data_IF_627404766198
#
_entry.id   IF_627404766198
#
_cell.length_a   1.000
_cell.length_b   1.000
_cell.length_c   1.000
_cell.angle_alpha   90.00
_cell.angle_beta   90.00
_cell.angle_gamma   90.00
#
_symmetry.space_group_name_H-M   'P 1'
#
loop_
_entity.id
_entity.type
_entity.pdbx_description
1 polymer ?
#
# COMPACT_ATOMS: atom_id res chain seq x y z
N UNK A 1 6.90 -33.43 13.94
CA UNK A 1 6.39 -33.20 13.15
C UNK A 1 6.37 -31.37 13.25
N UNK A 2 5.90 -30.27 13.82
CA UNK A 2 5.14 -28.83 14.21
C UNK A 2 7.21 -28.67 14.41
N UNK A 3 7.64 -29.20 15.19
CA UNK A 3 9.04 -28.16 16.16
C UNK A 3 9.96 -28.62 15.04
N UNK A 4 9.79 -29.40 14.35
CA UNK A 4 10.70 -30.03 13.62
C UNK A 4 10.47 -29.04 12.34
N UNK A 5 9.70 -28.45 11.68
CA UNK A 5 9.25 -27.76 10.39
C UNK A 5 9.58 -26.30 11.06
N UNK A 6 9.36 -25.82 12.10
CA UNK A 6 10.12 -24.33 12.63
C UNK A 6 11.73 -24.50 13.23
N UNK A 7 11.97 -25.66 13.38
CA UNK A 7 13.42 -25.73 13.34
C UNK A 7 14.18 -25.67 11.94
N UNK A 8 13.58 -26.44 11.01
CA UNK A 8 13.83 -25.97 9.39
C UNK A 8 13.60 -25.15 9.02
N UNK A 9 12.49 -24.18 9.44
CA UNK A 9 12.37 -23.42 9.00
C UNK A 9 13.25 -22.07 8.90
N UNK A 10 13.84 -22.00 10.30
CA UNK A 10 14.67 -21.04 11.33
C UNK A 10 15.94 -21.27 10.30
N UNK A 11 16.69 -22.68 10.08
CA UNK A 11 17.40 -22.82 9.55
C UNK A 11 17.48 -22.07 8.04
N UNK A 12 16.78 -22.81 7.82
CA UNK A 12 16.55 -22.63 5.86
C UNK A 12 16.43 -20.33 6.10
N UNK A 13 15.98 -20.24 6.97
CA UNK A 13 16.35 -18.43 7.67
C UNK A 13 17.46 -18.13 7.37
N UNK A 14 18.85 -18.36 8.29
CA UNK A 14 19.87 -18.14 8.77
C UNK A 14 20.87 -18.63 7.72
N UNK A 15 20.46 -19.68 6.52
CA UNK A 15 21.13 -20.06 5.04
C UNK A 15 20.85 -18.55 4.25
N UNK A 16 19.48 -18.23 4.04
CA UNK A 16 19.63 -17.27 3.26
C UNK A 16 20.12 -15.76 3.78
N UNK A 17 20.12 -15.44 4.81
CA UNK A 17 20.00 -13.88 5.37
C UNK A 17 21.34 -14.27 5.34
N UNK A 18 22.25 -14.95 6.30
CA UNK A 18 23.59 -15.03 6.71
C UNK A 18 24.74 -15.38 5.91
N UNK A 19 24.50 -16.34 4.69
CA UNK A 19 24.87 -17.14 3.45
C UNK A 19 25.35 -17.88 4.10
N UNK A 20 25.22 -18.91 5.47
CA UNK A 20 25.45 -19.43 6.45
C UNK A 20 25.17 -21.27 5.36
N UNK A 21 26.26 -21.60 5.52
CA UNK A 21 26.49 -23.70 5.49
C UNK A 21 25.73 -24.67 6.34
N UNK A 22 24.48 -25.47 6.02
CA UNK A 22 23.79 -25.70 6.65
C UNK A 22 24.49 -26.53 8.19
N UNK A 23 25.57 -26.66 8.24
CA UNK A 23 26.65 -26.99 9.24
C UNK A 23 26.92 -25.91 10.36
N UNK A 24 26.75 -24.64 9.38
CA UNK A 24 26.86 -23.48 10.53
C UNK A 24 25.87 -23.07 11.16
N UNK A 25 24.32 -23.36 10.08
CA UNK A 25 23.27 -22.92 10.50
C UNK A 25 22.53 -23.91 12.12
N UNK A 26 22.79 -25.16 11.95
CA UNK A 26 23.16 -25.90 12.91
C UNK A 26 24.05 -25.67 14.34
N UNK A 27 25.10 -25.06 14.12
CA UNK A 27 26.18 -24.83 15.45
C UNK A 27 25.52 -23.25 15.41
N UNK A 28 24.71 -22.45 15.12
CA UNK A 28 24.28 -21.17 15.46
C UNK A 28 24.04 -21.57 17.00
N UNK A 29 24.96 -20.46 17.71
CA UNK A 29 25.36 -20.53 18.96
C UNK A 29 24.34 -20.40 20.13
N UNK A 30 24.31 -21.32 20.66
CA UNK A 30 23.31 -21.30 22.05
C UNK A 30 23.49 -20.03 22.94
N UNK A 31 24.45 -19.15 22.21
CA UNK A 31 24.13 -17.90 22.73
C UNK A 31 23.04 -16.80 22.28
N UNK A 32 22.72 -17.01 20.80
CA UNK A 32 21.77 -16.53 19.86
C UNK A 32 20.65 -17.45 20.53
N UNK A 33 20.01 -18.41 20.16
CA UNK A 33 19.12 -19.03 20.81
C UNK A 33 18.95 -18.18 22.43
N UNK A 34 19.41 -18.31 23.06
CA UNK A 34 19.84 -17.64 24.61
C UNK A 34 19.08 -16.05 24.33
N UNK A 35 19.53 -15.36 23.67
CA UNK A 35 19.79 -14.14 23.14
C UNK A 35 18.38 -13.72 22.76
N UNK A 36 17.56 -14.28 22.05
CA UNK A 36 16.53 -13.91 21.44
C UNK A 36 15.26 -14.91 22.37
N UNK A 37 15.34 -15.72 23.34
CA UNK A 37 14.57 -16.30 24.75
C UNK A 37 14.59 -15.37 25.36
N UNK A 38 15.93 -14.79 25.67
CA UNK A 38 16.05 -13.80 26.60
C UNK A 38 15.49 -12.67 26.30
N UNK A 39 15.71 -12.04 24.82
CA UNK A 39 14.89 -10.89 24.16
C UNK A 39 13.19 -10.99 24.33
N UNK A 40 12.51 -12.36 23.70
CA UNK A 40 11.65 -12.67 23.78
C UNK A 40 11.05 -12.68 25.37
N UNK A 41 11.44 -13.18 26.43
CA UNK A 41 11.14 -13.03 27.70
C UNK A 41 10.95 -11.80 28.41
N UNK A 42 11.74 -11.04 27.99
CA UNK A 42 11.81 -9.51 28.64
C UNK A 42 11.00 -8.44 27.97
N UNK A 43 10.64 -9.00 26.63
CA UNK A 43 10.09 -7.56 25.35
C UNK A 43 8.61 -8.72 24.80
N UNK A 44 7.58 -9.09 25.72
CA UNK A 44 6.63 -9.85 24.88
C UNK A 44 5.69 -9.46 23.85
N UNK A 45 6.42 -8.73 23.22
CA UNK A 45 5.89 -7.99 21.89
C UNK A 45 6.13 -9.04 20.48
N UNK A 46 4.87 -8.95 20.19
CA UNK A 46 4.24 -9.90 18.62
C UNK A 46 5.61 -9.36 17.72
N UNK A 47 6.68 -10.07 17.75
CA UNK A 47 7.59 -10.60 16.32
C UNK A 47 6.44 -11.92 15.44
N UNK A 48 6.50 -11.40 14.32
CA UNK A 48 5.82 -12.36 13.35
C UNK A 48 6.83 -12.54 12.58
N UNK A 49 6.53 -14.01 11.91
CA UNK A 49 7.25 -14.74 10.63
C UNK A 49 7.10 -14.68 9.70
N UNK A 50 6.89 -13.67 8.50
CA UNK A 50 5.88 -13.31 7.48
C UNK A 50 6.67 -14.38 6.60
N UNK A 51 5.63 -15.48 5.98
CA UNK A 51 5.79 -16.18 4.71
C UNK A 51 4.91 -16.10 3.88
N UNK A 52 4.92 -15.69 2.28
CA UNK A 52 3.98 -15.80 1.62
C UNK A 52 4.49 -15.75 -0.12
N UNK A 53 3.00 -17.00 -0.19
CA UNK A 53 3.95 -17.43 -1.91
C UNK A 53 2.14 -17.05 -2.61
N UNK A 54 2.30 -15.92 -3.39
CA UNK A 54 1.25 -15.09 -4.45
C UNK A 54 1.33 -16.06 -5.83
N UNK A 55 0.16 -16.31 -6.21
CA UNK A 55 -0.16 -17.21 -7.41
C UNK A 55 -0.92 -16.24 -8.31
N UNK A 56 -0.44 -15.47 -9.18
CA UNK A 56 -1.20 -14.54 -10.21
C UNK A 56 -1.61 -15.32 -10.87
N UNK A 57 -2.70 -15.44 -11.55
CA UNK A 57 -3.94 -15.86 -12.68
C UNK A 57 -4.46 -14.58 -13.06
N UNK A 58 -4.49 -14.22 -14.30
CA UNK A 58 -5.00 -13.20 -14.62
C UNK A 58 -4.95 -13.77 -15.95
N UNK A 59 -5.99 -14.78 -16.84
CA UNK A 59 -6.09 -14.66 -18.38
C UNK A 59 -6.45 -13.20 -19.18
N UNK A 60 -5.51 -12.83 -20.06
CA UNK A 60 -5.92 -11.66 -20.83
C UNK A 60 -7.06 -12.19 -21.74
N UNK A 61 -7.79 -11.18 -22.28
CA UNK A 61 -9.27 -11.35 -23.36
C UNK A 61 -8.91 -12.37 -24.27
N UNK A 62 -7.89 -13.12 -24.63
CA UNK A 62 -7.74 -14.16 -25.87
C UNK A 62 -6.82 -15.74 -25.12
N UNK A 63 -7.49 -15.46 -23.58
CA UNK A 63 -6.93 -16.53 -22.94
C UNK A 63 -5.54 -16.91 -22.28
N UNK A 64 -4.53 -16.08 -22.67
CA UNK A 64 -3.04 -15.63 -22.68
C UNK A 64 -3.23 -15.50 -21.07
N UNK A 65 -2.43 -15.99 -20.05
CA UNK A 65 -1.89 -15.39 -18.76
C UNK A 65 -1.44 -13.87 -18.88
N UNK A 66 -1.92 -12.98 -18.66
CA UNK A 66 -0.76 -12.06 -18.59
C UNK A 66 0.57 -11.44 -17.58
N UNK A 67 -0.37 -12.72 -16.33
CA UNK A 67 0.83 -12.78 -15.62
C UNK A 67 0.88 -14.22 -15.44
N UNK A 68 1.61 -15.22 -16.71
CA UNK A 68 1.64 -16.65 -16.08
C UNK A 68 2.55 -16.90 -15.40
N UNK A 69 2.36 -17.45 -14.53
CA UNK A 69 2.92 -17.83 -13.49
C UNK A 69 3.95 -17.14 -12.87
N UNK A 70 4.04 -16.26 -12.41
CA UNK A 70 5.17 -15.09 -11.82
C UNK A 70 4.56 -15.58 -10.50
N UNK A 71 5.29 -16.47 -9.64
CA UNK A 71 5.32 -16.78 -8.10
C UNK A 71 6.04 -15.46 -7.16
N UNK A 72 5.81 -14.81 -6.46
CA UNK A 72 5.76 -13.99 -5.60
C UNK A 72 6.32 -14.61 -4.34
N UNK A 73 7.32 -15.14 -3.93
CA UNK A 73 7.88 -15.70 -2.69
C UNK A 73 8.26 -14.80 -1.76
N UNK A 74 7.88 -14.54 -0.27
CA UNK A 74 8.45 -13.56 0.28
C UNK A 74 9.24 -14.32 1.99
N UNK A 75 9.82 -13.87 2.31
CA UNK A 75 9.82 -14.53 4.02
C UNK A 75 10.18 -13.54 4.44
N UNK A 76 9.72 -12.80 5.69
CA UNK A 76 9.91 -11.38 6.06
C UNK A 76 9.79 -11.67 7.74
N UNK A 77 9.88 -10.32 8.32
CA UNK A 77 9.42 -9.81 10.09
C UNK A 77 8.42 -9.05 10.19
N UNK A 78 7.99 -9.32 10.79
CA UNK A 78 7.09 -8.20 11.71
C UNK A 78 7.01 -7.87 13.49
N UNK A 79 7.90 -6.56 13.84
CA UNK A 79 7.89 -6.26 15.15
C UNK A 79 6.54 -4.77 15.20
N UNK A 80 6.44 -5.72 15.99
CA UNK A 80 4.84 -5.08 17.02
C UNK A 80 5.18 -4.66 18.28
N UNK A 81 5.41 -3.94 18.64
CA UNK A 81 5.55 -3.44 19.99
C UNK A 81 5.05 -2.31 20.51
N UNK A 82 4.71 -2.54 21.59
CA UNK A 82 3.99 -1.32 23.00
C UNK A 82 5.17 -1.43 24.61
N UNK A 83 5.83 -0.48 24.56
CA UNK A 83 6.27 -0.69 26.15
C UNK A 83 5.33 -0.27 26.71
N UNK A 84 5.39 -1.34 27.91
CA UNK A 84 4.49 -0.63 29.16
C UNK A 84 4.91 0.44 29.81
N UNK A 85 4.21 1.57 29.76
CA UNK A 85 4.29 2.35 30.90
C UNK A 85 5.60 3.51 29.78
N UNK A 86 6.06 3.34 28.69
CA UNK A 86 6.46 4.03 28.15
C UNK A 86 5.75 4.06 26.50
N UNK A 87 5.65 4.95 26.12
CA UNK A 87 4.48 5.32 25.18
C UNK A 87 5.16 5.25 23.87
N UNK A 88 5.62 4.32 23.84
CA UNK A 88 6.61 4.05 22.22
C UNK A 88 5.53 2.66 21.77
N UNK A 89 5.69 3.06 20.14
CA UNK A 89 4.87 2.06 19.44
C UNK A 89 5.78 2.04 18.36
N UNK A 90 6.28 0.32 17.98
CA UNK A 90 7.00 0.46 16.63
C UNK A 90 5.97 -0.61 16.16
N UNK A 91 5.89 -0.55 14.52
CA UNK A 91 5.18 -1.78 13.68
C UNK A 91 6.06 -1.24 12.05
N UNK A 92 7.03 -2.34 12.15
CA UNK A 92 8.29 -2.68 11.06
C UNK A 92 7.83 -3.80 10.41
N UNK A 93 8.15 -4.41 9.06
CA UNK A 93 8.07 -5.78 8.40
C UNK A 93 9.02 -5.32 7.52
N UNK A 94 9.97 -6.34 7.60
CA UNK A 94 11.10 -6.45 6.52
C UNK A 94 10.73 -7.73 5.81
N UNK A 95 10.79 -8.00 4.18
CA UNK A 95 10.89 -9.34 3.96
C UNK A 95 11.93 -8.85 2.03
N UNK A 96 11.82 -10.20 1.70
CA UNK A 96 13.10 -10.34 0.83
C UNK A 96 12.47 -11.12 0.00
N UNK A 97 12.32 -10.50 -1.23
CA UNK A 97 11.50 -11.25 -2.62
C UNK A 97 12.73 -11.74 -3.44
N UNK A 98 11.99 -13.24 -3.25
CA UNK A 98 13.41 -14.18 -3.86
C UNK A 98 13.28 -14.10 -5.66
N UNK A 99 12.18 -13.81 -6.28
CA UNK A 99 11.76 -13.59 -7.36
C UNK A 99 12.41 -12.66 -7.75
N UNK A 100 12.51 -11.25 -6.97
CA UNK A 100 13.21 -10.31 -7.33
C UNK A 100 14.39 -9.92 -7.11
N UNK A 101 14.78 -10.76 -6.16
CA UNK A 101 16.33 -10.50 -5.96
C UNK A 101 16.15 -9.02 -4.89
N UNK A 102 15.07 -8.93 -3.97
CA UNK A 102 15.16 -7.51 -3.58
C UNK A 102 14.56 -7.72 -2.34
N UNK A 103 15.17 -6.83 -1.23
CA UNK A 103 14.55 -6.41 -0.03
C UNK A 103 13.91 -5.30 -0.09
N UNK A 104 12.94 -5.41 0.81
CA UNK A 104 11.49 -4.38 1.09
C UNK A 104 11.23 -4.28 2.80
N UNK A 105 11.43 -2.73 3.13
CA UNK A 105 11.58 -2.16 4.58
C UNK A 105 9.96 -1.10 4.71
N UNK A 106 8.92 -2.00 5.26
CA UNK A 106 7.82 -1.09 5.62
C UNK A 106 7.74 -0.86 6.67
N UNK A 107 7.61 0.80 7.17
CA UNK A 107 7.91 1.32 8.53
C UNK A 107 5.98 1.66 8.51
N UNK A 108 5.16 0.74 9.46
CA UNK A 108 4.04 1.11 9.33
C UNK A 108 3.54 1.86 10.11
N UNK A 109 3.60 1.91 11.15
CA UNK A 109 3.57 3.08 12.46
C UNK A 109 4.97 2.96 13.35
N UNK A 110 5.64 3.84 13.54
CA UNK A 110 6.68 3.99 14.75
C UNK A 110 6.54 5.57 15.25
N UNK A 111 6.40 5.53 16.69
CA UNK A 111 6.05 6.87 17.42
C UNK A 111 6.17 6.79 18.54
N UNK A 112 6.68 8.15 19.54
CA UNK A 112 6.43 7.86 20.57
C UNK A 112 5.08 9.04 21.09
N UNK A 113 4.70 9.13 21.87
CA UNK A 113 3.29 9.38 22.82
C UNK A 113 3.52 10.16 23.78
N UNK A 114 3.08 11.15 24.18
CA UNK A 114 2.81 11.61 25.34
C UNK A 114 1.69 11.91 25.98
N UNK A 115 0.85 11.36 27.05
CA UNK A 115 -0.17 11.50 27.61
C UNK A 115 -0.39 12.39 28.53
N UNK A 116 -1.34 13.65 28.43
CA UNK A 116 -1.96 14.04 29.58
C UNK A 116 -3.64 13.54 29.70
N UNK A 117 -4.02 14.19 30.90
CA UNK A 117 -5.28 13.58 31.45
C UNK A 117 -6.50 13.74 30.27
N UNK A 118 -6.60 14.30 29.43
CA UNK A 118 -7.04 14.58 28.62
C UNK A 118 -6.68 14.41 26.55
N UNK A 119 -5.70 14.53 26.84
CA UNK A 119 -4.51 15.32 25.24
C UNK A 119 -4.01 14.00 25.45
N UNK A 120 -3.12 13.65 24.17
CA UNK A 120 -2.32 12.74 23.70
C UNK A 120 -1.50 13.54 22.75
N UNK A 121 -0.11 14.22 22.80
CA UNK A 121 0.91 14.36 21.68
C UNK A 121 1.17 12.98 21.21
N UNK A 122 1.07 12.43 19.89
CA UNK A 122 2.20 12.01 19.21
C UNK A 122 3.15 12.12 18.24
N UNK A 123 4.62 11.93 18.20
CA UNK A 123 6.15 12.29 17.63
C UNK A 123 6.38 10.98 16.77
N UNK A 124 6.11 11.15 15.70
CA UNK A 124 6.78 10.10 14.58
C UNK A 124 5.70 9.53 13.67
N UNK A 125 5.75 8.45 12.83
CA UNK A 125 4.90 7.91 11.90
C UNK A 125 3.99 7.43 12.40
N UNK A 126 2.51 7.90 12.43
CA UNK A 126 1.11 7.57 13.03
C UNK A 126 0.15 7.06 12.17
N UNK A 127 0.01 5.72 11.94
CA UNK A 127 -1.37 5.10 11.31
C UNK A 127 -2.81 5.86 12.48
N UNK A 128 -3.94 6.34 11.53
CA UNK A 128 -4.87 7.27 12.57
C UNK A 128 -6.26 6.89 11.30
N UNK A 129 -7.36 6.51 11.99
CA UNK A 129 -8.29 6.28 11.39
C UNK A 129 -8.90 7.34 10.88
N UNK A 130 -8.39 7.82 9.52
CA UNK A 130 -9.49 9.08 8.93
C UNK A 130 -10.11 8.76 8.30
N UNK A 131 -10.41 7.44 7.38
CA UNK A 131 -12.26 7.26 6.77
C UNK A 131 -11.87 5.43 6.90
N UNK A 132 -12.82 4.96 7.39
CA UNK A 132 -13.12 3.62 7.32
C UNK A 132 -13.20 2.82 5.99
N UNK A 133 -13.91 4.25 4.83
CA UNK A 133 -13.54 3.49 3.63
C UNK A 133 -12.41 3.39 2.88
N UNK A 134 -11.71 4.30 3.32
CA UNK A 134 -10.28 4.32 2.94
C UNK A 134 -9.64 3.06 3.45
N UNK A 135 -9.51 2.97 4.20
CA UNK A 135 -8.78 1.29 5.08
C UNK A 135 -9.48 0.54 4.41
N UNK A 136 -10.47 0.25 3.91
CA UNK A 136 -11.81 -0.57 3.41
C UNK A 136 -11.40 -1.00 2.10
N UNK A 137 -11.28 -0.03 1.35
CA UNK A 137 -10.76 -0.50 0.04
C UNK A 137 -9.45 -0.60 -0.23
N UNK A 138 -8.42 0.52 1.13
CA UNK A 138 -7.29 1.03 0.79
C UNK A 138 -6.81 1.65 -0.50
N UNK A 139 -7.55 2.38 -0.67
CA UNK A 139 -7.62 3.88 -1.53
C UNK A 139 -6.22 4.65 -1.82
N UNK A 140 -5.71 4.48 -0.39
CA UNK A 140 -4.76 5.20 -0.32
C UNK A 140 -5.05 7.20 -0.39
N UNK A 141 -6.42 7.08 -0.66
CA UNK A 141 -6.58 9.03 0.06
C UNK A 141 -6.03 9.36 0.73
N UNK A 142 -6.29 8.79 2.46
CA UNK A 142 -6.02 9.76 3.44
C UNK A 142 -4.43 9.71 3.79
N UNK A 143 -3.79 8.34 3.92
CA UNK A 143 -2.48 7.78 3.81
C UNK A 143 -2.15 7.33 2.99
N UNK A 144 -0.57 6.86 3.09
CA UNK A 144 0.27 6.41 1.74
C UNK A 144 0.55 4.81 2.33
N UNK A 145 0.14 3.72 1.23
CA UNK A 145 0.30 2.81 0.92
C UNK A 145 1.78 2.58 0.61
N UNK A 146 2.06 1.06 1.30
CA UNK A 146 3.12 0.16 0.56
C UNK A 146 2.71 -0.75 -0.22
N UNK A 147 3.03 -0.60 -1.76
CA UNK A 147 2.23 -1.62 -2.74
C UNK A 147 3.49 -2.43 -3.38
N UNK A 148 3.47 -3.22 -2.79
CA UNK A 148 4.96 -4.65 -3.34
C UNK A 148 4.19 -5.46 -3.54
N UNK A 149 2.41 -5.43 -3.26
CA UNK A 149 1.68 -6.19 -3.89
C UNK A 149 0.28 -5.12 -3.81
N UNK A 150 -0.54 -4.81 -4.98
CA UNK A 150 -1.45 -4.00 -5.59
C UNK A 150 -2.85 -5.00 -4.85
N UNK A 151 -2.74 -6.35 -5.14
CA UNK A 151 -4.03 -6.66 -4.25
C UNK A 151 -3.95 -6.82 -2.50
N UNK A 152 -2.64 -6.58 -1.68
CA UNK A 152 -2.87 -6.27 -0.84
C UNK A 152 -2.75 -5.03 -0.19
N UNK A 153 -1.90 -3.92 -0.61
CA UNK A 153 -1.77 -2.36 -0.44
C UNK A 153 -2.04 -2.42 1.23
N UNK A 154 -0.83 -2.18 2.11
CA UNK A 154 -0.58 -1.76 3.48
C UNK A 154 -0.50 -0.64 3.64
N UNK A 155 -1.47 -0.16 4.35
CA UNK A 155 -1.19 0.90 5.00
C UNK A 155 -0.43 1.48 5.94
N UNK A 156 -0.27 3.01 5.27
CA UNK A 156 1.36 2.92 6.20
C UNK A 156 0.91 5.07 7.25
N UNK A 157 1.53 4.96 8.53
CA UNK A 157 0.99 6.18 9.00
C UNK A 157 1.64 7.55 8.30
N UNK A 158 1.03 8.69 8.62
CA UNK A 158 1.33 9.74 8.42
C UNK A 158 2.96 10.01 9.28
N UNK A 159 3.73 10.91 8.91
CA UNK A 159 4.99 11.22 9.23
C UNK A 159 4.78 12.64 10.05
N UNK A 160 4.62 13.18 11.27
CA UNK A 160 4.86 13.95 11.80
C UNK A 160 4.47 14.09 13.30
N UNK A 161 3.69 15.24 13.71
CA UNK A 161 3.03 15.47 15.11
C UNK A 161 1.15 15.58 14.73
N UNK A 162 1.05 14.93 16.30
CA UNK A 162 -0.12 14.75 16.29
C UNK A 162 -0.86 14.78 17.93
N UNK A 163 -2.06 15.60 17.56
CA UNK A 163 -2.54 15.99 18.76
C UNK A 163 -3.69 15.34 19.23
N UNK A 164 -4.20 14.28 19.98
CA UNK A 164 -5.26 13.85 20.04
C UNK A 164 -6.20 13.90 21.38
N UNK A 165 -7.30 14.25 21.09
CA UNK A 165 -8.09 14.20 22.91
C UNK A 165 -9.48 13.86 22.78
N UNK A 166 -10.20 13.64 23.87
CA UNK A 166 -11.73 13.24 24.08
C UNK A 166 -11.95 14.31 25.57
N UNK A 167 -13.14 14.97 24.86
CA UNK A 167 -14.54 15.18 25.92
C UNK A 167 -15.77 14.99 25.21
N UNK A 168 -16.32 14.24 26.32
CA UNK A 168 -17.56 13.53 26.85
C UNK A 168 -17.64 12.67 25.72
N UNK A 169 -19.03 13.05 24.21
CA UNK A 169 -19.09 11.78 23.50
C UNK A 169 -18.10 12.45 21.99
N UNK A 170 -17.21 13.48 22.32
CA UNK A 170 -16.64 13.63 21.13
C UNK A 170 -14.92 13.34 21.61
N UNK A 171 -14.15 13.08 20.01
CA UNK A 171 -12.93 12.82 20.12
C UNK A 171 -12.83 13.55 19.37
N UNK A 172 -11.17 14.10 19.26
CA UNK A 172 -10.68 15.13 18.23
C UNK A 172 -9.15 14.63 18.04
N UNK A 173 -8.69 14.49 16.45
CA UNK A 173 -7.23 14.50 16.14
C UNK A 173 -6.47 15.52 15.42
N UNK A 174 -5.89 15.68 15.30
CA UNK A 174 -4.89 16.74 14.72
C UNK A 174 -3.68 16.52 13.92
N UNK A 175 -3.25 16.40 12.98
CA UNK A 175 -2.16 16.33 12.57
C UNK A 175 -1.24 17.49 12.01
N UNK A 176 -0.05 17.71 11.64
CA UNK A 176 0.86 18.59 10.98
C UNK A 176 2.40 17.83 11.33
N UNK A 177 3.19 17.98 9.76
CA UNK A 177 4.36 17.55 9.35
C UNK A 177 5.00 18.52 8.17
N UNK A 178 6.09 19.15 8.56
CA UNK A 178 7.06 19.63 7.68
C UNK A 178 7.69 18.08 6.31
N UNK A 179 7.31 17.11 6.71
CA UNK A 179 7.47 16.01 5.91
C UNK A 179 6.56 14.88 5.48
N UNK A 180 6.34 14.84 4.17
CA UNK A 180 5.65 13.32 3.15
C UNK A 180 6.44 12.55 2.84
N UNK A 181 6.11 11.11 3.56
CA UNK A 181 6.44 9.87 2.57
C UNK A 181 5.63 9.35 1.74
N UNK A 182 5.75 9.40 0.47
CA UNK A 182 4.87 8.97 -0.74
C UNK A 182 4.35 7.38 -0.56
N UNK A 183 3.43 6.81 -1.52
CA UNK A 183 3.77 5.41 -1.17
C UNK A 183 4.44 4.86 -2.05
N UNK A 184 5.21 3.28 -2.15
CA UNK A 184 6.18 2.81 -1.71
C UNK A 184 5.60 1.65 -2.66
N UNK A 185 6.05 1.57 -4.07
CA UNK A 185 5.52 0.66 -4.88
C UNK A 185 7.00 -0.59 -5.41
N UNK A 186 6.66 -1.52 -6.30
CA UNK A 186 7.49 -2.31 -6.62
C UNK A 186 8.74 -1.85 -7.21
N UNK A 187 9.71 -2.31 -6.82
CA UNK A 187 11.36 -1.92 -7.29
C UNK A 187 11.47 -2.44 -8.59
N UNK A 188 12.18 -1.48 -9.40
CA UNK A 188 12.48 -1.40 -10.74
C UNK A 188 14.16 -1.28 -10.91
N UNK A 189 14.56 -1.48 -12.21
CA UNK A 189 15.59 -1.50 -12.41
C UNK A 189 16.00 -0.33 -13.76
N UNK A 190 16.71 0.80 -13.66
CA UNK A 190 17.13 1.08 -14.68
C UNK A 190 18.02 1.07 -15.35
N UNK A 191 18.02 0.29 -16.20
CA UNK A 191 19.67 0.57 -17.43
C UNK A 191 19.65 0.66 -18.17
N UNK A 192 20.57 0.60 -18.89
CA UNK A 192 20.87 0.85 -20.80
C UNK A 192 19.06 1.69 -21.24
N UNK A 193 19.21 2.90 -20.60
CA UNK A 193 17.74 3.59 -20.77
C UNK A 193 16.14 2.77 -20.70
N UNK A 194 16.43 2.11 -20.09
CA UNK A 194 15.42 0.62 -19.85
C UNK A 194 15.01 0.53 -18.80
N UNK A 195 13.55 0.78 -18.72
CA UNK A 195 12.94 0.20 -17.22
C UNK A 195 12.50 -1.37 -16.98
N UNK A 196 12.78 -1.85 -15.75
CA UNK A 196 12.99 -3.52 -15.61
C UNK A 196 12.31 -3.70 -14.64
N UNK A 197 11.46 -4.72 -14.57
CA UNK A 197 11.37 -5.32 -13.04
C UNK A 197 10.85 -6.99 -13.00
N UNK A 198 11.19 -7.62 -12.20
CA UNK A 198 10.81 -9.08 -12.12
C UNK A 198 9.17 -8.90 -10.98
N UNK A 199 8.65 -8.00 -10.30
CA UNK A 199 7.96 -7.65 -10.27
C UNK A 199 6.95 -7.70 -11.12
N UNK A 200 5.66 -8.38 -10.57
CA UNK A 200 4.60 -8.72 -11.52
C UNK A 200 3.42 -7.53 -11.75
N UNK A 201 3.56 -6.20 -10.33
CA UNK A 201 2.54 -5.60 -10.43
C UNK A 201 3.63 -3.95 -10.93
N UNK A 202 4.39 -4.02 -11.93
CA UNK A 202 5.23 -3.29 -12.38
C UNK A 202 5.07 -3.56 -14.02
N UNK A 203 4.15 -2.55 -14.60
CA UNK A 203 4.55 -2.53 -16.05
C UNK A 203 5.62 -1.52 -16.75
N UNK A 204 6.33 -2.39 -17.52
CA UNK A 204 7.38 -1.46 -18.15
C UNK A 204 6.58 -0.54 -18.98
N UNK A 205 7.39 0.98 -19.56
CA UNK A 205 7.01 1.29 -20.59
C UNK A 205 7.06 1.01 -22.28
N UNK A 206 6.59 1.40 -22.77
CA UNK A 206 6.63 0.96 -24.43
C UNK A 206 8.51 1.03 -24.78
N UNK A 207 9.02 -0.40 -25.00
CA UNK A 207 10.43 -0.27 -25.61
C UNK A 207 10.53 0.10 -26.56
N UNK A 208 9.44 -0.17 -27.36
CA UNK A 208 9.76 0.21 -29.57
C UNK A 208 8.58 1.26 -29.62
N UNK A 209 8.98 2.06 -30.53
CA UNK A 209 8.01 3.09 -31.23
C UNK A 209 8.16 2.73 -32.44
N UNK A 210 7.19 2.54 -33.33
CA UNK A 210 7.30 3.16 -35.25
C UNK A 210 7.34 4.64 -35.54
N UNK A 211 8.33 4.90 -36.42
CA UNK A 211 8.27 6.04 -36.33
C UNK A 211 7.96 6.69 -37.98
N UNK A 212 6.63 7.11 -38.41
CA UNK A 212 6.15 7.64 -39.57
C UNK A 212 7.09 8.14 -40.06
N UNK A 213 7.17 6.97 -41.86
CA UNK A 213 8.36 7.82 -42.46
C UNK A 213 9.74 6.49 -42.83
N UNK A 214 9.91 6.00 -41.76
CA UNK A 214 10.67 5.14 -41.83
C UNK A 214 10.40 3.35 -41.67
N UNK A 215 9.15 3.42 -41.59
CA UNK A 215 9.08 1.92 -41.78
C UNK A 215 9.46 0.89 -40.58
N UNK A 216 10.34 1.44 -39.77
CA UNK A 216 10.99 0.34 -38.83
C UNK A 216 10.90 0.93 -37.45
N UNK A 217 10.70 -0.21 -36.96
CA UNK A 217 10.46 0.40 -35.12
C UNK A 217 11.90 0.21 -34.22
N UNK A 218 12.02 1.58 -33.71
CA UNK A 218 13.17 1.75 -33.23
C UNK A 218 12.64 1.85 -31.51
N UNK A 219 13.93 1.14 -30.73
CA UNK A 219 14.42 1.68 -29.41
C UNK A 219 13.99 2.98 -28.57
N UNK A 220 12.96 3.12 -28.15
CA UNK A 220 12.56 3.96 -27.43
C UNK A 220 13.69 4.42 -26.30
N UNK A 221 14.33 5.34 -25.96
CA UNK A 221 15.51 5.94 -25.16
C UNK A 221 14.58 7.01 -24.36
N UNK A 222 14.52 6.34 -22.76
CA UNK A 222 14.33 6.40 -21.74
C UNK A 222 15.55 7.99 -20.94
N UNK A 223 15.13 8.73 -20.69
CA UNK A 223 16.26 9.64 -19.86
C UNK A 223 14.99 10.02 -18.88
N UNK A 224 15.43 9.38 -18.05
CA UNK A 224 14.79 9.32 -16.41
C UNK A 224 15.67 10.34 -15.41
N UNK A 225 15.27 10.91 -15.09
CA UNK A 225 15.21 12.53 -14.59
C UNK A 225 14.77 12.23 -12.64
N UNK A 226 16.07 11.18 -12.29
CA UNK A 226 15.95 11.59 -10.24
C UNK A 226 15.37 12.37 -9.99
N UNK A 227 13.96 12.58 -9.32
CA UNK A 227 13.99 13.89 -8.46
C UNK A 227 14.58 14.13 -7.59
N UNK A 228 15.03 15.24 -6.77
CA UNK A 228 15.92 15.18 -5.73
C UNK A 228 14.80 14.67 -4.58
N UNK A 229 15.42 14.11 -3.50
CA UNK A 229 14.80 13.51 -2.34
C UNK A 229 14.18 14.29 -1.48
N UNK A 230 14.67 15.16 -1.42
CA UNK A 230 14.31 16.72 -0.66
C UNK A 230 13.00 17.25 -1.42
N UNK A 231 12.92 17.45 -2.28
CA UNK A 231 11.47 18.17 -3.12
C UNK A 231 10.30 16.75 -3.51
N UNK A 232 10.90 15.49 -2.73
CA UNK A 232 10.34 14.51 -2.88
C UNK A 232 9.12 14.56 -1.49
N UNK A 233 10.30 14.78 -0.25
CA UNK A 233 9.91 14.41 1.10
C UNK A 233 9.37 15.75 1.30
N UNK A 234 9.83 17.16 1.55
CA UNK A 234 10.02 18.03 2.64
C UNK A 234 8.14 18.68 1.61
N UNK A 235 7.21 18.60 1.93
CA UNK A 235 6.09 19.09 1.60
C UNK A 235 5.18 18.83 2.92
N UNK A 236 4.76 20.67 3.14
CA UNK A 236 3.71 20.64 4.43
C UNK A 236 2.69 20.07 4.07
N UNK A 237 1.72 19.35 5.52
CA UNK A 237 0.68 18.63 5.63
C UNK A 237 -0.11 19.21 7.12
N UNK A 238 -0.99 18.90 6.63
CA UNK A 238 -2.27 19.12 7.89
C UNK A 238 -3.67 18.42 8.15
N UNK A 239 -3.76 18.03 8.84
CA UNK A 239 -4.64 17.29 9.10
C UNK A 239 -5.98 17.39 10.08
N UNK A 240 -7.13 17.44 10.09
CA UNK A 240 -8.47 17.39 11.77
C UNK A 240 -9.39 16.19 11.17
N UNK A 241 -9.64 15.87 12.05
CA UNK A 241 -10.72 14.98 12.43
C UNK A 241 -11.81 15.08 13.40
N UNK A 242 -12.93 15.24 13.56
CA UNK A 242 -13.98 15.59 14.72
C UNK A 242 -14.30 13.86 14.60
N UNK A 243 -14.94 13.20 15.86
CA UNK A 243 -15.64 12.05 15.92
C UNK A 243 -16.52 12.65 17.48
N UNK A 244 -17.47 11.94 16.62
CA UNK A 244 -18.70 12.32 17.76
C UNK A 244 -18.88 10.24 17.77
N UNK A 245 -19.52 9.83 19.64
CA UNK A 245 -19.37 8.31 19.61
C UNK A 245 -20.54 8.31 20.70
N UNK A 246 -21.38 7.83 20.56
CA UNK A 246 -22.93 7.55 21.39
C UNK A 246 -23.39 6.38 21.18
N UNK A 247 -23.86 5.61 22.50
CA UNK A 247 -24.71 4.42 22.16
C UNK A 247 -24.08 3.53 21.04
N UNK A 248 -22.53 3.08 20.83
CA UNK A 248 -22.12 2.52 19.87
C UNK A 248 -22.21 3.33 18.14
N UNK A 249 -23.43 4.17 18.20
CA UNK A 249 -23.35 5.46 16.97
C UNK A 249 -22.30 6.01 17.09
N UNK A 250 -21.69 6.15 15.29
CA UNK A 250 -20.68 6.82 15.40
C UNK A 250 -20.47 8.03 14.19
N UNK A 251 -20.42 8.90 14.06
CA UNK A 251 -20.09 10.02 13.33
C UNK A 251 -18.73 10.66 12.84
N UNK A 252 -17.76 10.86 12.04
CA UNK A 252 -16.53 11.94 12.12
C UNK A 252 -16.86 12.56 10.66
N UNK A 253 -15.99 13.32 11.17
CA UNK A 253 -15.84 14.40 9.83
C UNK A 253 -14.06 14.70 9.89
N UNK A 254 -13.42 14.93 8.79
CA UNK A 254 -12.40 14.99 8.40
C UNK A 254 -12.26 15.71 7.41
N UNK A 255 -11.00 16.78 7.06
CA UNK A 255 -10.41 17.57 6.30
C UNK A 255 -8.51 17.34 6.45
N UNK A 256 -8.08 17.32 5.30
CA UNK A 256 -7.03 17.79 5.02
C UNK A 256 -6.33 18.72 3.99
N UNK A 257 -5.22 19.07 3.79
CA UNK A 257 -4.21 19.83 3.19
C UNK A 257 -2.86 18.93 3.29
N UNK A 258 -2.87 18.09 2.30
CA UNK A 258 -1.17 17.27 2.09
C UNK A 258 -0.85 16.91 0.82
N UNK A 259 0.27 16.52 0.85
CA UNK A 259 0.64 15.59 -0.70
C UNK A 259 -0.38 14.45 -0.93
N UNK A 260 -0.50 14.62 -1.84
CA UNK A 260 -1.29 12.85 -2.88
C UNK A 260 -0.24 11.88 -2.43
N UNK A 261 -0.75 10.82 -1.64
CA UNK A 261 0.08 9.46 -1.58
C UNK A 261 1.08 9.43 -2.62
N UNK A 262 0.68 9.29 -4.08
CA UNK A 262 1.06 8.89 -4.82
C UNK A 262 2.13 9.82 -5.87
N UNK A 263 2.74 9.22 -6.61
CA UNK A 263 3.62 10.32 -7.18
C UNK A 263 2.81 10.56 -8.55
N UNK A 264 2.72 11.78 -9.04
CA UNK A 264 2.52 12.04 -10.30
C UNK A 264 3.85 12.02 -11.36
N UNK A 265 3.66 11.30 -12.33
CA UNK A 265 4.55 11.12 -13.72
C UNK A 265 4.17 12.23 -14.78
N UNK A 266 5.11 13.69 -15.16
CA UNK A 266 5.23 13.72 -16.58
C UNK A 266 6.20 13.09 -17.77
N UNK A 267 5.71 12.68 -18.79
CA UNK A 267 6.63 12.89 -20.08
C UNK A 267 6.86 13.48 -20.98
N UNK A 268 8.10 14.07 -21.79
CA UNK A 268 8.13 14.33 -22.98
C UNK A 268 8.54 13.50 -23.95
N UNK A 269 7.64 13.08 -25.02
CA UNK A 269 8.19 12.40 -26.19
C UNK A 269 8.62 13.45 -27.13
N UNK A 270 10.04 13.17 -27.72
CA UNK A 270 10.40 13.84 -28.38
C UNK A 270 11.47 12.42 -29.54
N UNK A 271 11.62 13.29 -30.98
CA UNK A 271 12.81 12.31 -31.77
C UNK A 271 13.85 12.82 -31.83
N UNK A 272 14.84 12.54 -31.05
CA UNK A 272 16.59 12.95 -31.41
C UNK A 272 17.24 12.82 -32.77
N UNK A 273 17.50 14.01 -33.38
CA UNK A 273 17.63 14.00 -34.75
C UNK A 273 19.27 14.42 -34.81
N UNK A 274 19.86 14.25 -33.86
CA UNK A 274 21.54 15.01 -33.17
C UNK A 274 22.48 14.18 -34.52
N UNK A 275 22.24 12.75 -34.37
CA UNK A 275 22.90 12.10 -35.93
C UNK A 275 22.25 12.38 -36.98
N UNK A 276 23.04 13.17 -38.26
CA UNK A 276 22.16 13.28 -39.43
C UNK A 276 21.59 11.93 -39.84
N UNK A 277 20.55 11.68 -40.34
CA UNK A 277 20.18 11.05 -40.64
C UNK A 277 19.40 9.71 -40.30
N UNK A 278 19.31 9.74 -38.66
CA UNK A 278 19.23 8.89 -37.18
C UNK A 278 18.26 9.53 -36.55
N UNK A 279 17.00 9.11 -37.05
CA UNK A 279 15.92 9.72 -36.00
C UNK A 279 15.65 8.85 -34.62
N UNK A 280 15.68 8.96 -33.58
CA UNK A 280 16.05 8.41 -32.91
C UNK A 280 14.19 8.48 -31.22
N UNK A 281 13.59 7.75 -30.93
CA UNK A 281 12.46 8.27 -30.18
C UNK A 281 13.07 8.18 -29.14
N UNK A 282 12.90 9.47 -27.89
CA UNK A 282 13.42 9.72 -26.74
C UNK A 282 12.30 10.26 -25.98
N UNK A 283 12.18 9.72 -24.53
CA UNK A 283 11.07 9.97 -23.54
C UNK A 283 11.83 10.52 -22.55
N UNK A 284 11.45 12.09 -21.94
CA UNK A 284 11.83 12.78 -20.65
C UNK A 284 11.03 12.21 -19.74
N UNK A 285 10.94 11.57 -18.66
CA UNK A 285 10.44 11.26 -17.54
C UNK A 285 10.49 11.61 -16.37
N UNK A 286 10.09 12.94 -15.84
CA UNK A 286 10.34 13.55 -14.44
C UNK A 286 9.05 12.92 -13.82
N UNK A 287 9.14 12.11 -12.48
CA UNK A 287 8.29 12.31 -11.34
C UNK A 287 8.40 13.24 -10.33
N UNK A 288 7.00 13.71 -9.94
CA UNK A 288 6.41 14.95 -8.80
C UNK A 288 5.39 14.71 -8.16
N UNK A 289 5.68 15.28 -6.81
CA UNK A 289 4.60 14.75 -5.65
C UNK A 289 3.69 16.34 -6.13
N UNK A 290 2.24 15.94 -6.44
CA UNK A 290 0.91 16.60 -6.40
C UNK A 290 0.66 16.85 -4.79
N UNK A 291 -0.20 18.35 -4.93
CA UNK A 291 -0.57 18.25 -3.61
C UNK A 291 -2.21 18.19 -3.66
N UNK A 292 -3.04 17.78 -2.34
CA UNK A 292 -4.86 17.56 -2.68
C UNK A 292 -5.09 18.03 -1.32
N UNK A 293 -6.69 18.83 -1.44
CA UNK A 293 -7.26 18.88 -0.49
C UNK A 293 -8.17 17.93 -0.23
N UNK A 294 -8.64 17.27 1.33
CA UNK A 294 -9.43 15.89 1.37
C UNK A 294 -10.43 16.72 2.41
N UNK A 295 -11.90 16.51 2.16
CA UNK A 295 -13.30 16.23 2.83
C UNK A 295 -13.65 14.85 3.13
N UNK A 296 -14.36 14.40 4.37
CA UNK A 296 -14.79 13.30 4.40
C UNK A 296 -15.42 13.56 5.86
N UNK A 297 -16.48 12.72 5.25
CA UNK A 297 -17.74 11.97 6.54
C UNK A 297 -17.94 10.72 6.37
N UNK A 298 -18.37 10.37 7.84
CA UNK A 298 -18.66 9.17 7.85
C UNK A 298 -19.58 8.68 8.89
N UNK A 299 -20.74 8.17 8.66
CA UNK A 299 -21.64 7.87 10.00
C UNK A 299 -21.80 6.14 10.06
N UNK A 300 -21.80 5.71 11.06
CA UNK A 300 -22.36 3.94 11.23
C UNK A 300 -22.13 4.02 12.42
N UNK A 301 -22.48 2.58 13.17
CA UNK A 301 -22.57 1.61 14.53
C UNK A 301 -21.79 1.16 14.56
N UNK A 302 -21.12 0.71 15.66
CA UNK A 302 -19.90 0.09 16.40
C UNK A 302 -20.90 -1.06 16.66
N UNK A 303 -20.57 -2.80 16.93
CA UNK A 303 -20.50 -3.87 16.71
C UNK A 303 -22.25 -4.11 17.67
N UNK A 304 -23.22 -4.13 17.65
CA UNK A 304 -24.32 -4.32 18.26
C UNK A 304 -25.34 -5.56 18.09
N UNK A 305 -25.63 -6.56 18.88
CA UNK A 305 -25.78 -7.43 18.48
C UNK A 305 -25.30 -8.48 17.25
N UNK A 306 -23.90 -8.33 17.12
CA UNK A 306 -22.86 -8.63 16.02
C UNK A 306 -23.23 -8.10 14.86
N UNK A 307 -24.33 -6.78 14.59
CA UNK A 307 -24.35 -5.87 13.67
C UNK A 307 -23.34 -4.85 13.72
N UNK A 308 -22.54 -4.32 12.83
CA UNK A 308 -22.03 -3.03 12.66
C UNK A 308 -22.10 -2.56 11.02
N UNK A 309 -21.43 -1.29 10.83
CA UNK A 309 -21.62 -0.96 9.39
C UNK A 309 -21.71 0.55 9.27
N UNK A 310 -21.43 1.51 8.22
CA UNK A 310 -21.26 2.62 8.05
C UNK A 310 -21.51 3.02 6.43
N UNK A 311 -21.93 4.05 6.51
CA UNK A 311 -22.09 5.13 5.32
C UNK A 311 -20.79 6.23 5.34
N UNK A 312 -19.93 6.23 3.77
CA UNK A 312 -19.37 7.07 4.47
C UNK A 312 -18.83 7.42 2.80
N UNK A 313 -18.79 8.99 2.65
CA UNK A 313 -18.23 9.74 1.48
C UNK A 313 -17.04 10.72 1.78
N UNK A 314 -16.02 10.30 0.68
CA UNK A 314 -14.91 11.50 1.24
C UNK A 314 -14.69 12.03 -0.75
N UNK A 315 -14.26 12.95 -0.23
CA UNK A 315 -14.05 13.88 -1.50
C UNK A 315 -12.68 14.69 -1.61
N UNK A 316 -12.01 14.46 -2.78
CA UNK A 316 -10.81 14.77 -2.87
C UNK A 316 -10.79 16.17 -3.80
N UNK A 317 -10.00 16.98 -4.13
CA UNK A 317 -9.51 18.06 -4.71
C UNK A 317 -7.92 18.39 -4.55
N UNK A 318 -7.54 17.78 -5.98
CA UNK A 318 -6.03 17.83 -6.13
C UNK A 318 -5.58 19.48 -6.61
N UNK A 319 -4.86 19.92 -6.23
CA UNK A 319 -4.37 21.29 -6.49
C UNK A 319 -3.31 21.06 -7.40
N UNK A 320 -3.72 21.88 -8.97
CA UNK A 320 -2.93 22.14 -9.95
C UNK A 320 -1.78 22.69 -9.78
N UNK A 321 -0.47 21.81 -10.46
CA UNK A 321 0.85 22.60 -10.43
C UNK A 321 1.00 22.99 -11.66
N UNK A 322 1.86 24.70 -11.44
CA UNK A 322 2.17 24.95 -12.66
C UNK A 322 2.98 23.63 -13.31
N UNK A 323 2.93 23.27 -14.63
CA UNK A 323 3.95 22.72 -15.45
C UNK A 323 4.08 22.96 -16.84
N UNK A 324 5.46 22.95 -18.02
CA UNK A 324 5.57 23.14 -19.10
C UNK A 324 4.05 22.80 -19.71
N UNK A 325 4.16 23.29 -20.24
CA UNK A 325 3.05 23.27 -21.75
C UNK A 325 2.50 22.42 -22.16
N UNK A 326 4.36 21.96 -22.69
CA UNK A 326 4.73 20.96 -23.67
C UNK A 326 4.96 19.39 -23.55
N UNK A 327 4.93 19.45 -21.79
CA UNK A 327 4.94 17.53 -21.11
C UNK A 327 3.57 17.08 -21.70
N UNK A 328 3.75 16.03 -21.24
CA UNK A 328 2.13 14.99 -21.43
C UNK A 328 2.20 14.56 -19.79
N UNK A 329 0.97 15.10 -19.60
CA UNK A 329 0.82 14.84 -17.59
C UNK A 329 -0.49 14.28 -17.45
N UNK A 330 -0.44 13.12 -16.54
CA UNK A 330 -1.95 12.72 -15.83
C UNK A 330 -2.47 13.87 -15.49
N UNK A 331 -3.79 14.39 -15.80
CA UNK A 331 -4.51 15.41 -15.25
C UNK A 331 -5.73 14.75 -14.23
N UNK A 332 -5.68 14.77 -13.28
CA UNK A 332 -6.28 14.06 -11.89
C UNK A 332 -7.40 15.30 -11.59
N UNK A 333 -8.57 14.34 -11.64
CA UNK A 333 -10.20 15.20 -11.39
C UNK A 333 -10.29 15.48 -9.59
N UNK A 334 -10.94 16.21 -9.83
CA UNK A 334 -11.61 15.88 -8.08
C UNK A 334 -12.50 14.53 -8.12
N UNK A 335 -12.21 14.02 -7.33
CA UNK A 335 -12.99 12.49 -6.58
C UNK A 335 -13.88 12.57 -6.01
N UNK A 336 -14.91 12.07 -5.72
CA UNK A 336 -15.73 11.79 -4.42
C UNK A 336 -15.96 9.80 -4.69
N UNK A 337 -15.71 9.46 -3.50
CA UNK A 337 -16.20 8.45 -3.07
C UNK A 337 -17.27 8.09 -2.03
N UNK A 338 -18.43 7.08 -2.62
CA UNK A 338 -19.34 7.09 -1.67
C UNK A 338 -19.08 5.23 -1.34
N UNK A 339 -19.09 5.21 -0.05
CA UNK A 339 -18.92 4.09 0.27
C UNK A 339 -20.06 3.10 1.79
N UNK A 340 -20.46 2.15 1.44
CA UNK A 340 -21.28 1.71 2.68
C UNK A 340 -20.84 0.16 2.90
N UNK A 341 -20.67 -0.34 3.85
CA UNK A 341 -20.81 -1.42 4.34
C UNK A 341 -21.74 -2.04 5.47
N UNK A 342 -21.62 -3.00 5.60
CA UNK A 342 -22.29 -3.80 6.29
C UNK A 342 -22.04 -4.92 7.11
N UNK A 343 -21.47 -5.79 8.18
CA UNK A 343 -20.79 -6.81 8.93
C UNK A 343 -22.02 -7.38 9.95
N UNK A 344 -21.72 -8.55 10.58
CA UNK A 344 -22.20 -9.28 10.94
C UNK A 344 -20.88 -10.52 11.63
N UNK A 345 -21.00 -9.83 13.04
CA UNK A 345 -19.87 -10.65 13.92
C UNK A 345 -20.67 -11.50 15.05
N UNK A 346 -20.44 -12.95 14.86
CA UNK A 346 -21.03 -13.52 16.08
C UNK A 346 -19.26 -14.28 16.33
N UNK A 347 -18.98 -14.41 17.59
CA UNK A 347 -17.90 -15.47 18.21
C UNK A 347 -16.73 -14.15 17.60
N UNK A 348 -15.75 -15.47 16.92
CA UNK A 348 -14.77 -15.71 16.21
C UNK A 348 -14.70 -15.37 14.75
N UNK A 349 -16.23 -15.24 14.12
CA UNK A 349 -16.78 -14.96 12.70
C UNK A 349 -16.88 -13.77 12.51
N UNK A 350 -16.67 -12.76 11.50
CA UNK A 350 -16.84 -11.67 10.96
C UNK A 350 -17.41 -11.87 9.53
N UNK A 351 -18.21 -11.83 9.39
CA UNK A 351 -19.14 -11.72 7.31
C UNK A 351 -19.76 -10.20 7.29
N UNK A 352 -18.66 -9.95 6.43
CA UNK A 352 -19.27 -8.26 5.94
C UNK A 352 -19.62 -8.44 4.14
N UNK A 353 -20.25 -7.62 3.74
CA UNK A 353 -20.15 -6.65 2.48
C UNK A 353 -19.79 -5.40 2.53
N UNK A 354 -19.41 -4.73 1.62
CA UNK A 354 -19.02 -3.11 1.64
C UNK A 354 -19.07 -3.14 -0.15
N UNK A 355 -20.13 -1.58 -0.76
CA UNK A 355 -20.26 -1.39 -2.13
C UNK A 355 -19.16 -0.08 -2.04
N UNK A 356 -18.61 0.06 -3.18
CA UNK A 356 -18.18 1.24 -3.39
C UNK A 356 -18.33 2.30 -4.49
N UNK A 357 -18.53 3.42 -5.02
CA UNK A 357 -18.66 3.86 -6.09
C UNK A 357 -18.06 5.15 -5.44
N UNK A 358 -16.86 5.41 -6.96
CA UNK A 358 -15.88 6.45 -6.98
C UNK A 358 -16.06 7.22 -8.62
N UNK A 359 -16.41 8.85 -8.12
CA UNK A 359 -16.59 9.56 -9.52
C UNK A 359 -15.63 10.51 -9.40
N UNK A 360 -14.54 10.38 -10.39
CA UNK A 360 -13.69 11.38 -10.81
C UNK A 360 -12.19 10.69 -10.72
N UNK A 361 -11.18 11.49 -10.48
CA UNK A 361 -9.92 10.91 -10.17
C UNK A 361 -8.99 10.78 -11.29
N UNK A 362 -9.23 9.78 -12.13
CA UNK A 362 -8.36 10.23 -14.04
C UNK A 362 -9.26 10.88 -14.65
N UNK A 363 -8.27 11.97 -15.27
CA UNK A 363 -8.75 12.63 -16.30
C UNK A 363 -7.95 12.20 -17.66
N UNK A 364 -8.40 12.48 -18.91
CA UNK A 364 -7.46 12.29 -20.29
C UNK A 364 -6.24 13.28 -20.06
N UNK A 365 -5.07 12.57 -20.79
CA UNK A 365 -3.98 13.15 -20.33
C UNK A 365 -4.14 14.60 -21.11
N UNK A 366 -3.12 16.02 -20.40
CA UNK A 366 -2.66 16.78 -20.94
C UNK A 366 -1.51 17.02 -21.35
N UNK A 367 -1.83 17.98 -22.35
CA UNK A 367 -0.57 18.33 -23.05
C UNK A 367 -0.54 18.32 -24.69
N UNK A 368 0.41 18.57 -25.75
CA UNK A 368 0.14 18.80 -27.09
C UNK A 368 0.34 17.15 -27.45
N UNK A 369 1.38 16.23 -26.33
CA UNK A 369 1.05 14.78 -27.19
C UNK A 369 0.23 13.96 -26.39
N UNK A 370 -0.70 14.45 -25.55
CA UNK A 370 -1.69 13.84 -25.23
C UNK A 370 -2.48 13.26 -26.07
N UNK A 371 -2.64 11.23 -25.79
CA UNK A 371 -3.81 10.99 -26.62
C UNK A 371 -5.43 11.10 -26.10
N UNK A 372 -6.36 11.73 -27.16
CA UNK A 372 -7.66 11.92 -26.64
C UNK A 372 -8.50 10.50 -26.01
N UNK A 373 -7.70 9.12 -26.48
CA UNK A 373 -8.74 7.86 -26.09
C UNK A 373 -7.39 6.97 -25.40
N UNK A 374 -6.37 7.44 -25.26
CA UNK A 374 -5.49 6.80 -24.28
C UNK A 374 -4.91 7.27 -23.49
N UNK A 375 -4.53 6.69 -22.46
CA UNK A 375 -3.31 7.61 -21.18
C UNK A 375 -1.99 6.69 -21.25
N UNK A 376 -0.85 7.60 -21.48
CA UNK A 376 0.18 7.09 -21.19
C UNK A 376 0.72 6.31 -19.45
N UNK A 377 -0.45 6.99 -18.53
CA UNK A 377 -0.24 6.87 -17.53
C UNK A 377 -1.27 5.48 -17.13
N UNK A 378 -0.87 4.73 -15.54
CA UNK A 378 -1.77 4.01 -15.01
C UNK A 378 -2.75 4.68 -14.38
N UNK A 379 -3.58 4.12 -14.36
CA UNK A 379 -4.70 4.45 -13.81
C UNK A 379 -4.49 4.82 -11.66
N UNK A 380 -5.69 5.68 -11.47
CA UNK A 380 -4.84 5.67 -9.64
C UNK A 380 -5.74 4.96 -8.72
N UNK A 381 -6.83 4.45 -8.86
CA UNK A 381 -7.30 3.78 -8.35
C UNK A 381 -7.61 2.59 -8.89
N UNK A 382 -7.11 1.64 -8.28
CA UNK A 382 -7.80 0.07 -8.19
C UNK A 382 -9.22 0.14 -8.80
N UNK A 383 -9.63 0.34 -8.19
CA UNK A 383 -11.32 0.10 -8.74
C UNK A 383 -12.49 1.33 -8.36
N UNK A 384 -13.07 1.53 -8.88
CA UNK A 384 -14.42 2.52 -9.65
C UNK A 384 -15.55 2.52 -9.02
N UNK A 385 -16.07 1.58 -9.34
CA UNK A 385 -17.00 0.54 -8.78
C UNK A 385 -17.34 -0.65 -8.86
N UNK A 386 -17.14 -1.06 -7.47
CA UNK A 386 -16.80 -2.54 -6.95
C UNK A 386 -18.10 -2.97 -5.56
N UNK A 387 -18.22 -4.25 -5.44
CA UNK A 387 -18.55 -4.72 -4.52
C UNK A 387 -17.06 -5.74 -3.84
N UNK A 388 -17.32 -5.74 -2.49
CA UNK A 388 -16.50 -6.50 -1.33
C UNK A 388 -17.17 -7.19 -0.56
N UNK A 389 -17.12 -8.79 -0.58
CA UNK A 389 -17.67 -9.85 0.31
C UNK A 389 -16.18 -10.08 0.75
N UNK A 390 -16.17 -10.07 2.61
CA UNK A 390 -15.61 -10.82 3.62
C UNK A 390 -15.85 -11.41 4.41
N UNK A 391 -14.87 -12.65 5.17
CA UNK A 391 -15.04 -13.36 5.69
C UNK A 391 -13.70 -13.88 6.79
N UNK A 392 -13.84 -13.30 7.97
CA UNK A 392 -12.49 -13.40 8.98
C UNK A 392 -13.11 -14.85 10.05
N UNK A 393 -12.35 -15.84 10.19
CA UNK A 393 -13.05 -16.73 10.90
C UNK A 393 -11.65 -16.82 12.09
N UNK A 394 -11.58 -17.25 13.41
CA UNK A 394 -10.87 -17.18 14.32
C UNK A 394 -11.04 -19.10 14.71
N UNK A 395 -10.32 -20.03 15.00
CA UNK A 395 -10.66 -21.27 15.66
C UNK A 395 -9.15 -21.70 16.44
N UNK A 396 -9.36 -20.92 17.62
CA UNK A 396 -8.45 -21.40 18.73
C UNK A 396 -7.02 -20.17 17.60
N UNK A 397 -5.98 -20.81 17.56
CA UNK A 397 -4.46 -20.37 16.94
C UNK A 397 -4.52 -20.14 15.50
N UNK A 398 -5.64 -20.69 14.64
CA UNK A 398 -6.23 -20.82 13.08
C UNK A 398 -7.05 -19.43 12.86
N UNK A 399 -6.39 -18.59 12.03
CA UNK A 399 -7.46 -17.64 11.71
C UNK A 399 -7.35 -17.59 9.90
N UNK A 400 -8.30 -17.36 9.39
CA UNK A 400 -8.67 -17.14 8.11
C UNK A 400 -9.64 -16.28 7.62
N UNK A 401 -8.95 -15.65 6.90
CA UNK A 401 -9.55 -14.32 5.95
C UNK A 401 -9.36 -14.24 4.57
N UNK A 402 -10.93 -14.09 4.47
CA UNK A 402 -11.04 -14.25 2.20
C UNK A 402 -12.18 -13.14 2.37
N UNK A 403 -11.25 -12.22 1.39
CA UNK A 403 -11.82 -11.06 0.61
C UNK A 403 -12.09 -11.66 -0.79
N UNK A 404 -12.98 -11.18 -1.41
CA UNK A 404 -13.85 -11.29 -2.94
C UNK A 404 -14.30 -10.23 -3.26
N UNK A 405 -13.87 -9.41 -4.38
CA UNK A 405 -13.65 -7.94 -4.88
C UNK A 405 -14.29 -8.03 -6.51
N UNK A 406 -15.67 -7.97 -6.34
CA UNK A 406 -16.11 -7.61 -8.08
C UNK A 406 -15.81 -6.10 -8.71
N UNK A 407 -15.16 -6.09 -9.39
CA UNK A 407 -14.92 -4.80 -10.44
C UNK A 407 -16.18 -4.79 -11.32
N UNK A 408 -16.79 -3.70 -11.18
CA UNK A 408 -17.82 -3.62 -11.97
C UNK A 408 -17.88 -3.09 -13.44
N UNK A 409 -16.55 -2.05 -13.56
CA UNK A 409 -15.52 -1.26 -14.67
C UNK A 409 -14.87 -2.11 -15.43
N UNK A 410 -13.95 -3.34 -14.44
CA UNK A 410 -13.58 -4.22 -15.49
C UNK A 410 -14.01 -5.31 -15.89
N UNK A 411 -15.06 -5.92 -15.08
CA UNK A 411 -15.94 -7.03 -15.02
C UNK A 411 -14.98 -8.02 -14.61
N UNK A 412 -14.58 -7.53 -13.67
CA UNK A 412 -13.22 -8.76 -13.10
C UNK A 412 -13.71 -9.04 -11.62
N UNK A 413 -13.77 -10.20 -11.25
CA UNK A 413 -13.01 -10.54 -9.81
C UNK A 413 -11.61 -10.45 -9.39
N UNK A 414 -11.36 -9.93 -8.59
CA UNK A 414 -10.33 -10.33 -7.21
C UNK A 414 -10.29 -11.42 -6.31
N UNK A 415 -9.85 -12.09 -5.63
CA UNK A 415 -9.71 -12.84 -4.39
C UNK A 415 -8.22 -13.07 -3.97
N UNK A 416 -8.95 -12.86 -2.37
CA UNK A 416 -7.49 -12.56 -1.17
C UNK A 416 -7.77 -13.15 -0.43
N UNK A 417 -7.40 -14.49 -0.03
CA UNK A 417 -7.21 -15.76 1.06
C UNK A 417 -5.88 -15.35 1.48
N UNK A 418 -6.11 -15.19 3.14
CA UNK A 418 -4.95 -15.58 4.27
C UNK A 418 -5.39 -16.55 5.38
N UNK A 419 -4.86 -17.91 5.29
CA UNK A 419 -4.73 -18.57 6.20
C UNK A 419 -3.25 -18.54 7.00
N UNK A 420 -3.81 -18.15 8.71
CA UNK A 420 -2.20 -17.72 9.67
C UNK A 420 -2.82 -18.74 10.99
N UNK A 421 -1.42 -19.11 11.29
CA UNK A 421 -1.42 -19.47 13.02
C UNK A 421 -0.99 -18.86 13.84
N UNK A 422 -1.30 -18.76 14.83
CA UNK A 422 -1.02 -17.82 15.97
C UNK A 422 -0.19 -18.48 17.17
N UNK A 423 1.02 -18.95 17.21
CA UNK A 423 1.86 -19.84 17.94
C UNK A 423 1.32 -19.29 19.25
N UNK A 424 1.43 -19.97 20.50
CA UNK A 424 1.41 -19.59 21.97
C UNK A 424 2.23 -18.31 22.41
N UNK A 425 3.34 -17.97 21.80
CA UNK A 425 4.69 -16.73 22.00
C UNK A 425 4.39 -15.99 20.81
N UNK A 426 2.86 -15.63 20.61
CA UNK A 426 2.86 -14.33 19.60
C UNK A 426 3.43 -14.30 18.16
N UNK A 427 4.19 -15.37 18.11
CA UNK A 427 5.02 -15.61 16.42
C UNK A 427 3.85 -16.36 15.94
N UNK A 428 3.34 -15.67 14.21
CA UNK A 428 2.08 -15.93 13.41
C UNK A 428 3.48 -16.40 11.93
N UNK A 429 2.41 -17.05 11.79
CA UNK A 429 2.82 -17.97 10.25
C UNK A 429 1.47 -17.80 9.56
N UNK A 430 1.44 -17.08 8.30
CA UNK A 430 1.01 -17.41 7.68
C UNK A 430 1.07 -17.69 6.07
N UNK A 431 0.14 -18.22 5.30
CA UNK A 431 0.18 -18.95 3.39
C UNK A 431 -0.83 -17.79 3.06
N UNK A 432 -0.65 -16.81 2.01
CA UNK A 432 -1.80 -15.49 0.97
C UNK A 432 -1.68 -16.92 0.58
N UNK A 433 -3.21 -16.72 -0.55
CA UNK A 433 -3.49 -17.25 -1.78
C UNK A 433 -4.01 -16.20 -2.81
N UNK A 434 -3.95 -14.97 -3.98
CA UNK A 434 -4.26 -14.00 -3.88
C UNK A 434 -4.31 -14.22 -5.73
N UNK A 435 -5.73 -14.10 -6.56
CA UNK A 435 -5.60 -13.96 -7.91
C UNK A 435 -7.05 -13.38 -8.27
N UNK A 436 -6.88 -12.77 -9.38
CA UNK A 436 -7.09 -12.11 -10.43
C UNK A 436 -8.24 -13.16 -11.99
N UNK A 437 -9.37 -13.01 -12.09
CA UNK A 437 -10.48 -13.67 -13.16
C UNK A 437 -10.67 -12.41 -13.45
N UNK A 438 -10.59 -12.70 -14.95
CA UNK A 438 -10.80 -11.63 -16.00
C UNK A 438 -12.84 -12.66 -16.08
#
# INVERSE_FOLDING_TARGET
MLKGFIYFSLIYILQIFFGMSHSSAETLDTRWQNALKSFYKKHPQKLSLDYSQNYFYAPDPQGKSLFANRQLSQIGFTYQGESRGKNLKADISYFYSASEDKHYVNLVDAYYTKKWSRVDLSVGRKLENWSYADQTWSMGLWQPRFMWSRLRPVQNGLSGVFLAGSVKNFQWTTFASPISLPEMGPQFVYNEQQFSSANPWFRPPARYATVPGLFKSDKIIYNYESPEIDRIIFHPSLAGQLKWLKNNYFCQVNFAYKPMSQLVTSVYPYLDNSPPGNSRPEVDVYPFVADHRLVGGECGRQQTKGWHGYISVNHESPVRENRPENWVVKRTLETSMLTTLLGYQRGHTNIFFSLMNLWGGDDQDSGRLASPTKSFFEQRYDYYRALKLGVTQKVSSLMWDVDVIWDFEQEAWSWLSEVSYEFKNSLKTFIQVDGIAL
#
